data_IF_523058302295
#
_entry.id   IF_523058302295
#
_cell.length_a   1.000
_cell.length_b   1.000
_cell.length_c   1.000
_cell.angle_alpha   90.00
_cell.angle_beta   90.00
_cell.angle_gamma   90.00
#
_symmetry.space_group_name_H-M   'P 1'
#
loop_
_entity.id
_entity.type
_entity.pdbx_description
1 polymer ?
#
# COMPACT_ATOMS: atom_id res chain seq x y z
N UNK A 1 -3.68 -18.91 12.12
CA UNK A 1 -3.35 -18.83 10.83
C UNK A 1 -2.06 -17.40 10.58
N UNK A 2 -1.27 -17.42 9.99
CA UNK A 2 -0.53 -16.61 9.34
C UNK A 2 -1.18 -15.41 8.84
N UNK A 3 -2.36 -15.44 8.62
CA UNK A 3 -3.63 -14.57 8.26
C UNK A 3 -3.23 -13.50 9.39
N UNK A 4 -3.80 -14.05 10.56
CA UNK A 4 -3.94 -13.64 11.72
C UNK A 4 -2.59 -12.69 12.08
N UNK A 5 -1.70 -13.27 12.15
CA UNK A 5 -0.56 -12.33 12.05
C UNK A 5 -0.62 -10.45 11.59
N UNK A 6 -1.08 -11.04 10.23
CA UNK A 6 -1.06 -9.63 9.57
C UNK A 6 -2.27 -8.93 10.15
N UNK A 7 -3.43 -9.40 10.98
CA UNK A 7 -4.13 -8.40 10.75
C UNK A 7 -3.94 -7.77 12.40
N UNK A 8 -3.19 -8.50 12.85
CA UNK A 8 -2.14 -8.34 14.30
C UNK A 8 -1.18 -6.79 14.31
N UNK A 9 -0.28 -7.11 13.39
CA UNK A 9 0.79 -5.68 12.45
C UNK A 9 -0.29 -4.68 12.44
N UNK A 10 -1.49 -5.13 11.16
CA UNK A 10 -2.32 -3.67 11.22
C UNK A 10 -2.75 -3.13 12.46
N UNK A 11 -3.30 -3.43 13.20
CA UNK A 11 -3.75 -2.80 14.58
C UNK A 11 -2.26 -2.30 15.54
N UNK A 12 -1.10 -2.92 15.29
CA UNK A 12 0.11 -2.38 15.64
C UNK A 12 0.21 -1.50 14.99
N UNK A 13 0.22 -0.99 14.09
CA UNK A 13 0.30 0.16 13.12
C UNK A 13 -0.03 1.24 13.52
N UNK A 14 -2.10 0.74 14.15
CA UNK A 14 -3.01 1.53 13.99
C UNK A 14 -2.18 2.14 15.84
N UNK A 15 -2.14 1.53 16.57
CA UNK A 15 -2.33 1.74 17.96
C UNK A 15 -1.09 2.79 18.26
N UNK A 16 0.43 2.79 17.25
CA UNK A 16 1.33 3.17 17.04
C UNK A 16 1.24 4.82 16.71
N UNK A 17 0.33 4.83 15.85
CA UNK A 17 0.07 6.21 15.28
C UNK A 17 -1.62 6.54 15.74
N UNK A 18 -2.05 6.09 16.65
CA UNK A 18 -2.90 6.56 17.38
C UNK A 18 -2.56 7.14 18.83
N UNK A 19 -1.49 6.61 19.37
CA UNK A 19 -0.65 6.78 20.65
C UNK A 19 0.63 8.20 20.26
N UNK A 20 0.63 8.53 18.84
CA UNK A 20 1.64 9.26 18.20
C UNK A 20 3.00 8.83 18.68
N UNK A 21 3.54 7.87 18.78
CA UNK A 21 4.59 7.18 18.44
C UNK A 21 5.69 7.47 17.80
N UNK A 22 6.81 7.91 18.27
CA UNK A 22 8.10 8.51 17.39
C UNK A 22 7.87 7.51 16.05
N UNK A 23 8.31 8.35 14.57
CA UNK A 23 8.11 7.95 13.19
C UNK A 23 9.04 6.26 13.01
N UNK A 24 10.00 6.10 13.89
CA UNK A 24 10.88 4.93 13.90
C UNK A 24 10.06 3.50 14.56
N UNK A 25 8.90 4.07 15.50
CA UNK A 25 8.38 2.97 15.84
C UNK A 25 7.15 2.40 15.00
N UNK A 26 7.17 3.68 14.30
CA UNK A 26 5.50 2.94 13.16
C UNK A 26 6.47 2.81 12.04
N UNK A 27 7.66 3.44 11.55
CA UNK A 27 7.91 1.93 10.33
C UNK A 27 8.34 1.07 10.99
N UNK A 28 8.62 0.45 11.92
CA UNK A 28 8.71 -0.44 12.28
C UNK A 28 8.13 -2.03 12.68
N UNK A 29 6.69 -1.51 13.09
CA UNK A 29 5.15 -1.90 12.54
C UNK A 29 4.86 -2.50 11.23
N UNK A 30 5.34 -1.25 10.56
CA UNK A 30 5.10 -1.25 9.05
C UNK A 30 5.69 -2.34 8.44
N UNK A 31 7.09 -2.32 9.04
CA UNK A 31 8.02 -3.65 8.45
C UNK A 31 7.69 -4.74 8.80
N UNK A 32 6.96 -5.15 10.10
CA UNK A 32 6.67 -6.20 10.51
C UNK A 32 4.96 -6.93 9.90
N UNK A 33 4.71 -6.01 9.27
CA UNK A 33 3.40 -6.14 8.50
C UNK A 33 4.08 -6.87 7.13
N UNK A 34 5.39 -6.00 6.29
CA UNK A 34 5.72 -6.48 5.32
C UNK A 34 6.32 -7.27 5.43
N UNK A 35 6.98 -8.21 6.57
CA UNK A 35 7.82 -9.48 6.25
C UNK A 35 6.20 -10.26 6.65
N UNK A 36 5.54 -10.00 7.21
CA UNK A 36 4.13 -10.74 7.37
C UNK A 36 3.99 -11.45 6.02
N UNK A 37 3.71 -10.08 5.16
CA UNK A 37 2.79 -10.40 3.63
C UNK A 37 4.37 -11.24 3.18
N UNK A 38 5.25 -11.02 3.17
CA UNK A 38 6.23 -11.91 2.64
C UNK A 38 6.04 -13.83 3.07
N UNK A 39 6.01 -13.35 4.42
CA UNK A 39 6.00 -14.74 5.39
C UNK A 39 4.48 -15.81 4.77
N UNK A 40 3.31 -14.94 4.42
CA UNK A 40 1.94 -14.96 3.58
C UNK A 40 2.44 -16.10 2.79
N UNK A 41 3.49 -15.48 1.41
CA UNK A 41 3.54 -15.89 -0.07
C UNK A 41 4.73 -17.37 0.82
N UNK A 42 5.49 -17.38 1.74
CA UNK A 42 6.64 -18.76 1.68
C UNK A 42 5.03 -19.93 2.39
N UNK A 43 4.61 -19.13 3.42
CA UNK A 43 3.66 -20.72 4.44
C UNK A 43 2.25 -20.75 3.41
N UNK A 44 1.97 -20.35 2.34
CA UNK A 44 1.00 -20.29 1.24
C UNK A 44 1.26 -21.31 0.12
N UNK A 45 2.67 -21.33 -0.22
CA UNK A 45 3.21 -22.05 -1.25
C UNK A 45 3.29 -21.13 -2.70
N UNK A 46 3.19 -19.59 -2.35
CA UNK A 46 3.60 -18.87 -2.78
C UNK A 46 4.82 -18.37 -3.64
N UNK A 47 5.87 -18.43 -4.82
CA UNK A 47 6.96 -17.73 -5.30
C UNK A 47 7.10 -16.01 -4.47
N UNK A 48 7.56 -15.91 -3.59
CA UNK A 48 7.66 -14.33 -3.51
C UNK A 48 8.12 -13.26 -4.29
N UNK A 49 8.94 -14.20 -5.41
CA UNK A 49 9.53 -13.04 -6.62
C UNK A 49 8.78 -12.74 -7.36
N UNK A 50 8.03 -13.39 -7.67
CA UNK A 50 6.78 -13.38 -8.99
C UNK A 50 5.72 -12.98 -8.08
N UNK A 51 5.35 -12.79 -7.23
CA UNK A 51 3.99 -12.23 -6.52
C UNK A 51 4.64 -10.74 -6.30
N UNK A 52 5.95 -10.40 -5.89
CA UNK A 52 6.80 -8.86 -5.77
C UNK A 52 6.68 -8.27 -7.12
N UNK A 53 7.06 -9.30 -8.02
CA UNK A 53 6.97 -8.64 -9.73
C UNK A 53 5.50 -8.41 -9.83
N UNK A 54 4.57 -8.89 -9.63
CA UNK A 54 3.13 -8.66 -10.28
C UNK A 54 2.53 -7.44 -9.63
N UNK A 55 2.85 -7.50 -7.77
CA UNK A 55 2.71 -6.35 -6.92
C UNK A 55 3.39 -5.09 -7.72
N UNK A 56 4.14 -4.97 -8.57
CA UNK A 56 5.05 -3.99 -7.85
C UNK A 56 4.50 -3.60 -9.88
N UNK A 57 4.32 -4.36 -11.04
CA UNK A 57 3.68 -4.27 -12.19
C UNK A 57 2.25 -3.56 -12.29
N UNK A 58 1.47 -3.72 -11.19
CA UNK A 58 0.23 -3.07 -10.87
C UNK A 58 0.23 -2.08 -9.92
N UNK A 59 1.11 -1.75 -9.21
CA UNK A 59 1.45 -0.72 -8.54
C UNK A 59 1.87 0.42 -9.39
N UNK A 60 2.92 0.14 -10.53
CA UNK A 60 3.83 1.34 -11.49
C UNK A 60 2.13 1.34 -12.38
N UNK A 61 1.49 0.54 -12.81
CA UNK A 61 -0.11 1.02 -13.94
C UNK A 61 -0.90 1.96 -13.07
N UNK A 62 -1.60 1.07 -11.69
CA UNK A 62 -1.74 2.67 -11.09
C UNK A 62 -1.75 3.52 -10.81
N UNK A 63 0.18 3.84 -10.89
CA UNK A 63 0.59 4.99 -10.05
C UNK A 63 0.46 6.01 -11.66
N UNK A 64 0.57 5.28 -12.85
CA UNK A 64 0.45 5.95 -14.39
C UNK A 64 -0.85 6.32 -14.36
N UNK A 65 -1.81 5.46 -14.18
CA UNK A 65 -3.28 6.07 -14.23
C UNK A 65 -3.93 7.23 -13.28
N UNK A 66 -3.47 7.04 -11.85
CA UNK A 66 -3.02 7.74 -11.21
C UNK A 66 -2.58 9.84 -11.89
N UNK A 67 -1.91 9.06 -12.49
CA UNK A 67 -0.72 11.00 -12.67
C UNK A 67 -1.28 10.94 -13.92
N UNK A 68 -2.08 10.91 -14.86
CA UNK A 68 -3.13 11.11 -15.72
C UNK A 68 -4.49 11.50 -15.18
N UNK A 69 -5.02 11.00 -14.22
CA UNK A 69 -5.87 11.22 -14.07
C UNK A 69 -5.94 12.68 -13.57
N UNK A 70 -4.73 12.86 -12.80
CA UNK A 70 -4.71 14.12 -11.52
C UNK A 70 -4.18 15.29 -12.77
N UNK A 71 -3.69 14.64 -14.01
CA UNK A 71 -3.44 15.92 -15.07
C UNK A 71 -5.05 16.19 -16.15
N UNK A 72 -5.42 15.52 -16.08
CA UNK A 72 -6.78 15.12 -16.42
C UNK A 72 -7.55 16.16 -15.61
N UNK A 73 -7.30 16.23 -14.42
CA UNK A 73 -8.06 17.26 -13.54
C UNK A 73 -7.33 18.92 -13.05
N UNK A 74 -6.42 18.98 -14.20
CA UNK A 74 -5.92 20.18 -13.97
C UNK A 74 -4.61 20.28 -13.10
N UNK A 75 -3.94 19.33 -12.46
CA UNK A 75 -3.00 18.85 -11.40
C UNK A 75 -1.78 18.67 -12.18
N UNK A 76 -0.96 19.35 -11.90
CA UNK A 76 0.66 19.31 -12.62
C UNK A 76 1.38 18.22 -11.74
N UNK A 77 1.03 18.71 -10.32
CA UNK A 77 1.65 17.33 -9.19
C UNK A 77 0.47 16.93 -8.34
N UNK A 78 0.95 15.69 -7.51
CA UNK A 78 0.12 15.63 -6.08
C UNK A 78 0.48 16.37 -4.59
N UNK A 79 1.79 16.89 -4.90
CA UNK A 79 2.16 17.88 -3.81
C UNK A 79 1.70 18.33 -2.72
N UNK A 80 1.27 18.15 -1.43
CA UNK A 80 0.22 18.96 -0.60
C UNK A 80 -0.79 18.85 -0.78
N UNK A 81 -1.54 17.88 -1.69
CA UNK A 81 -2.87 17.16 -1.60
C UNK A 81 -3.61 16.13 -0.58
N UNK A 82 -4.59 16.62 -0.27
CA UNK A 82 -5.57 16.05 0.85
C UNK A 82 -5.30 14.54 0.76
N UNK A 83 -4.96 13.74 1.65
CA UNK A 83 -5.04 12.67 1.77
C UNK A 83 -6.12 11.69 1.42
N UNK A 84 -7.55 12.18 1.96
CA UNK A 84 -8.31 11.85 0.99
C UNK A 84 -8.79 11.35 -0.57
N UNK A 85 -8.24 13.09 -0.90
CA UNK A 85 -8.37 13.38 -2.58
C UNK A 85 -7.18 12.19 -3.13
N UNK A 86 -6.11 12.21 -2.57
CA UNK A 86 -5.19 11.27 -3.04
C UNK A 86 -5.81 9.42 -3.15
N UNK A 87 -6.65 8.94 -2.10
CA UNK A 87 -7.06 7.92 -1.82
C UNK A 87 -8.18 7.72 -3.29
N UNK A 88 -9.08 8.79 -3.41
CA UNK A 88 -10.04 9.07 -4.60
C UNK A 88 -9.47 9.16 -5.90
N UNK A 89 -8.29 9.68 -5.99
CA UNK A 89 -7.60 9.32 -7.46
C UNK A 89 -7.07 7.92 -7.44
N UNK A 90 -6.64 7.50 -6.52
CA UNK A 90 -6.16 5.85 -6.39
C UNK A 90 -7.31 4.60 -6.76
N UNK A 91 -8.17 4.88 -6.05
CA UNK A 91 -9.17 4.27 -6.16
C UNK A 91 -9.76 4.39 -7.82
N UNK A 92 -9.84 5.56 -8.35
CA UNK A 92 -10.66 5.51 -9.78
C UNK A 92 -9.38 5.10 -10.52
N UNK A 93 -7.73 5.31 -10.44
CA UNK A 93 -6.73 4.65 -10.86
C UNK A 93 -6.76 3.10 -10.93
N UNK A 94 -7.46 2.42 -9.93
CA UNK A 94 -7.56 0.90 -9.56
C UNK A 94 -8.82 0.81 -10.73
N UNK A 95 -9.76 1.41 -11.05
CA UNK A 95 -10.79 1.04 -11.58
C UNK A 95 -9.90 0.60 -12.92
N UNK A 96 -9.29 1.47 -13.48
CA UNK A 96 -8.95 2.18 -15.02
C UNK A 96 -7.86 0.57 -15.43
N UNK A 97 -7.04 0.48 -14.22
CA UNK A 97 -6.20 -0.54 -14.48
C UNK A 97 -6.32 -1.85 -14.22
N UNK A 98 -7.72 -2.37 -13.70
CA UNK A 98 -8.21 -3.85 -13.58
C UNK A 98 -8.53 -4.21 -15.75
N UNK A 99 -6.95 -4.79 -15.55
CA UNK A 99 -7.27 -5.55 -16.91
C UNK A 99 -6.76 -6.92 -16.38
#
# INVERSE_FOLDING_TARGET
MIIDQAVSECEEIREAILHKEPPHRIREEIGDLLHTAISLCIFSGYDVKDTLANVNEKFGARMSALKKIARERGLEDLKGQPLEFMLELWHEAKKQSKS
#
